data_IF_725028251411
#
_entry.id   IF_725028251411
#
_cell.length_a   1.000
_cell.length_b   1.000
_cell.length_c   1.000
_cell.angle_alpha   90.00
_cell.angle_beta   90.00
_cell.angle_gamma   90.00
#
_symmetry.space_group_name_H-M   'P 1'
#
loop_
_entity.id
_entity.type
_entity.pdbx_description
1 polymer ?
#
# COMPACT_ATOMS: atom_id res chain seq x y z
N UNK A 1 -5.21 5.09 14.78
CA UNK A 1 -6.61 4.77 13.65
C UNK A 1 -6.90 3.53 13.87
N UNK A 2 -7.62 2.83 13.88
CA UNK A 2 -7.88 1.26 14.08
C UNK A 2 -7.51 0.73 13.02
N UNK A 3 -6.85 -0.43 12.58
CA UNK A 3 -6.26 -1.34 11.57
C UNK A 3 -7.43 -1.67 10.84
N UNK A 4 -8.74 -1.75 10.75
CA UNK A 4 -9.62 -2.20 9.85
C UNK A 4 -9.59 -0.41 8.96
N UNK A 5 -9.73 0.62 9.85
CA UNK A 5 -10.19 2.06 9.00
C UNK A 5 -8.87 1.73 7.95
N UNK A 6 -7.19 1.66 8.12
CA UNK A 6 -6.49 1.77 7.64
C UNK A 6 -6.49 0.41 6.23
N UNK A 7 -7.15 -0.99 7.02
CA UNK A 7 -7.26 -1.79 5.82
C UNK A 7 -8.32 -1.16 4.49
N UNK A 8 -9.58 -0.44 5.25
CA UNK A 8 -10.80 0.50 4.05
C UNK A 8 -10.05 1.27 3.55
N UNK A 9 -8.50 1.63 4.07
CA UNK A 9 -8.02 3.46 3.12
C UNK A 9 -7.51 2.35 1.88
N UNK A 10 -6.97 1.71 2.03
CA UNK A 10 -5.60 0.25 1.61
C UNK A 10 -6.88 0.04 0.61
N UNK A 11 -7.65 -0.21 0.34
CA UNK A 11 -8.65 -1.30 -0.40
C UNK A 11 -9.35 -0.02 -1.16
N UNK A 12 -9.84 0.95 -0.90
CA UNK A 12 -10.10 2.42 -1.35
C UNK A 12 -9.24 3.07 -2.51
N UNK A 13 -7.78 3.14 -2.03
CA UNK A 13 -7.09 3.28 -2.75
C UNK A 13 -6.52 2.54 -3.60
N UNK A 14 -6.76 0.90 -3.78
CA UNK A 14 -6.81 -0.01 -4.89
C UNK A 14 -7.71 0.12 -5.40
N UNK A 15 -9.24 0.71 -5.61
CA UNK A 15 -10.03 0.51 -6.19
C UNK A 15 -10.38 1.33 -7.08
N UNK A 16 -9.50 2.85 -7.03
CA UNK A 16 -9.40 4.31 -6.76
C UNK A 16 -8.19 4.38 -8.19
N UNK A 17 -6.94 3.60 -7.85
CA UNK A 17 -6.19 3.09 -8.87
C UNK A 17 -6.66 2.54 -10.10
N UNK A 18 -7.21 1.40 -9.69
CA UNK A 18 -8.07 0.84 -10.84
C UNK A 18 -8.91 1.26 -11.46
N UNK A 19 -9.84 1.80 -11.43
CA UNK A 19 -10.88 2.88 -12.03
C UNK A 19 -10.36 4.23 -12.81
N UNK A 20 -9.18 4.59 -12.38
CA UNK A 20 -8.39 5.47 -13.15
C UNK A 20 -7.63 5.03 -14.64
N UNK A 21 -7.61 3.99 -15.33
CA UNK A 21 -7.79 3.47 -16.65
C UNK A 21 -6.71 2.95 -17.07
N UNK A 22 -5.65 3.43 -16.60
CA UNK A 22 -3.80 3.69 -17.10
C UNK A 22 -3.46 2.35 -16.71
N UNK A 23 -4.46 1.44 -15.50
CA UNK A 23 -3.74 0.34 -15.55
C UNK A 23 -3.56 -0.97 -16.32
N UNK A 24 -4.48 -1.07 -17.67
CA UNK A 24 -4.69 -1.55 -18.21
C UNK A 24 -3.72 -1.47 -19.45
N UNK A 25 -2.40 -0.74 -19.22
CA UNK A 25 -1.76 -0.30 -20.40
C UNK A 25 0.10 -1.42 -19.60
N UNK A 26 -0.44 -1.80 -18.20
CA UNK A 26 0.65 -2.68 -17.80
C UNK A 26 0.12 -3.86 -16.58
N UNK A 27 -0.08 -4.94 -17.64
CA UNK A 27 -0.53 -6.28 -16.72
C UNK A 27 0.42 -6.98 -15.55
N UNK A 28 2.00 -6.63 -15.65
CA UNK A 28 2.73 -6.86 -14.37
C UNK A 28 2.52 -6.33 -13.39
N UNK A 29 2.25 -4.77 -13.70
CA UNK A 29 1.95 -3.73 -12.97
C UNK A 29 0.76 -3.71 -11.56
N UNK A 30 0.06 -4.11 -12.35
CA UNK A 30 -1.35 -5.05 -12.04
C UNK A 30 -1.12 -6.25 -10.72
N UNK A 31 -0.49 -7.08 -11.27
CA UNK A 31 -0.40 -8.12 -10.30
C UNK A 31 0.92 -7.83 -9.01
N UNK A 32 1.77 -7.00 -9.29
CA UNK A 32 2.68 -6.27 -8.55
C UNK A 32 1.74 -4.98 -7.12
N UNK A 33 0.95 -4.48 -8.17
CA UNK A 33 -0.16 -3.73 -6.82
C UNK A 33 -0.71 -4.32 -6.50
N UNK A 34 -1.50 -5.28 -6.75
CA UNK A 34 -2.55 -6.67 -6.13
C UNK A 34 -1.66 -7.17 -4.65
N UNK A 35 -0.55 -8.11 -5.37
CA UNK A 35 0.53 -8.43 -4.33
C UNK A 35 1.04 -7.63 -2.93
N UNK A 36 1.12 -6.12 -3.21
CA UNK A 36 1.63 -5.57 -2.37
C UNK A 36 0.19 -4.64 -1.82
N UNK A 37 -0.76 -4.85 -2.08
CA UNK A 37 -2.31 -4.67 -1.46
C UNK A 37 -1.99 -5.82 -0.22
N UNK A 38 -2.08 -6.91 -1.11
CA UNK A 38 -2.31 -8.30 0.34
C UNK A 38 -1.32 -8.08 1.20
N UNK A 39 0.01 -7.96 0.48
CA UNK A 39 1.16 -7.79 1.77
C UNK A 39 0.29 -7.10 2.85
N UNK A 40 0.35 -5.24 2.61
CA UNK A 40 -0.33 -4.40 3.51
C UNK A 40 -1.25 -4.72 3.84
N UNK A 41 -2.30 -5.44 3.60
CA UNK A 41 -3.30 -5.61 4.24
C UNK A 41 -2.76 -7.28 5.77
N UNK A 42 -2.29 -7.67 5.04
CA UNK A 42 -1.97 -8.86 5.97
C UNK A 42 -0.63 -8.49 6.89
N UNK A 43 -0.06 -7.42 6.67
CA UNK A 43 0.54 -6.71 8.10
C UNK A 43 -0.46 -6.10 9.07
N UNK A 44 -1.32 -5.37 8.69
CA UNK A 44 -2.34 -4.97 9.41
C UNK A 44 -3.15 -5.83 10.16
N UNK A 45 -3.56 -6.73 9.56
CA UNK A 45 -4.47 -8.33 10.37
C UNK A 45 -3.12 -8.60 11.45
N UNK A 46 -2.46 -8.15 11.39
CA UNK A 46 -1.30 -8.88 12.36
C UNK A 46 -1.38 -8.21 13.94
N UNK A 47 -1.95 -6.99 13.79
CA UNK A 47 -2.25 -6.58 15.10
C UNK A 47 -3.06 -7.22 15.98
N UNK A 48 -3.06 -7.25 17.03
CA UNK A 48 -3.82 -7.78 18.40
C UNK A 48 -4.70 -6.58 18.61
N UNK A 49 -4.61 -5.44 18.13
CA UNK A 49 -5.13 -4.03 18.85
C UNK A 49 -5.23 -2.90 17.64
N UNK A 50 -5.10 -1.66 18.16
CA UNK A 50 -5.79 -0.66 17.76
C UNK A 50 -3.56 0.21 17.09
N UNK A 51 -3.01 -0.12 16.11
CA UNK A 51 -1.56 0.46 15.87
C UNK A 51 -1.68 1.69 16.78
N UNK A 52 -0.40 1.50 17.53
CA UNK A 52 0.35 2.90 17.02
C UNK A 52 1.24 3.78 16.63
N UNK A 53 0.86 5.05 16.23
CA UNK A 53 1.34 6.02 15.20
C UNK A 53 2.49 5.37 14.60
N UNK A 54 3.46 5.36 15.80
CA UNK A 54 5.07 4.81 15.59
C UNK A 54 4.90 3.39 14.77
N UNK A 55 4.13 2.16 14.96
CA UNK A 55 4.29 1.15 14.51
C UNK A 55 3.83 1.19 13.34
N UNK A 56 2.51 2.05 12.68
CA UNK A 56 2.00 2.64 11.30
C UNK A 56 3.10 3.46 10.79
N UNK A 57 3.98 3.74 11.81
CA UNK A 57 5.38 4.71 10.71
C UNK A 57 6.57 3.76 10.06
N UNK A 58 6.59 2.60 10.81
CA UNK A 58 6.92 1.35 10.73
C UNK A 58 6.75 0.55 9.62
N UNK A 59 5.59 0.09 9.54
CA UNK A 59 5.02 0.09 8.37
C UNK A 59 5.50 0.32 7.16
N UNK A 60 5.10 1.76 6.99
CA UNK A 60 5.01 2.90 5.96
C UNK A 60 6.61 2.84 5.74
N UNK A 61 7.74 2.75 6.26
CA UNK A 61 8.59 2.32 6.11
C UNK A 61 9.10 1.32 5.79
N UNK A 62 8.54 -0.17 6.16
CA UNK A 62 8.68 -1.57 5.02
C UNK A 62 8.17 -1.36 4.22
N UNK A 63 6.55 -1.01 3.66
CA UNK A 63 5.97 -0.94 2.77
C UNK A 63 6.79 -0.29 1.51
N UNK A 64 7.50 1.19 1.88
CA UNK A 64 8.23 1.75 0.63
C UNK A 64 9.72 1.02 0.65
N UNK A 65 10.35 0.17 1.54
CA UNK A 65 11.37 -0.82 1.28
C UNK A 65 11.30 -1.47 0.32
N UNK A 66 9.65 -2.52 -0.15
CA UNK A 66 9.14 -3.43 -0.66
C UNK A 66 9.84 -2.87 -2.43
N UNK A 67 9.91 -1.66 -2.79
CA UNK A 67 10.21 -0.72 -3.97
C UNK A 67 11.37 -1.11 -4.33
N UNK A 68 12.67 -1.39 -3.56
CA UNK A 68 13.84 -1.96 -4.00
C UNK A 68 13.89 -3.23 -4.02
N UNK A 69 13.23 -4.20 -2.98
CA UNK A 69 13.09 -5.18 -3.88
C UNK A 69 12.45 -5.75 -5.11
N UNK A 70 11.44 -5.03 -5.74
CA UNK A 70 10.96 -5.31 -6.61
C UNK A 70 11.81 -5.74 -8.32
N UNK A 71 12.74 -4.33 -8.19
CA UNK A 71 13.11 -4.44 -9.95
C UNK A 71 14.36 -3.18 -9.44
N UNK A 72 14.88 -2.50 -8.71
CA UNK A 72 16.12 -1.66 -8.35
C UNK A 72 15.41 -0.25 -9.20
N UNK A 73 14.46 -0.22 -10.04
CA UNK A 73 14.16 0.70 -10.60
C UNK A 73 12.30 1.03 -10.33
N UNK A 74 12.44 2.69 -10.27
CA UNK A 74 11.06 2.98 -9.50
C UNK A 74 9.61 2.54 -10.63
N UNK A 75 8.71 0.98 -10.16
CA UNK A 75 7.56 0.83 -10.96
C UNK A 75 6.62 1.62 -11.15
N UNK A 76 6.16 2.37 -11.82
CA UNK A 76 4.91 2.80 -11.91
C UNK A 76 4.35 1.51 -12.48
N UNK A 77 2.76 0.70 -11.62
CA UNK A 77 2.66 2.06 -10.91
C UNK A 77 2.44 1.18 -8.91
N UNK A 78 3.04 0.29 -8.66
CA UNK A 78 3.40 0.03 -7.39
C UNK A 78 3.94 1.14 -6.45
N UNK A 79 4.47 2.12 -7.03
CA UNK A 79 5.32 2.42 -5.73
C UNK A 79 3.91 4.30 -5.98
N UNK A 80 3.50 3.93 -7.03
CA UNK A 80 2.54 5.75 -6.22
C UNK A 80 1.65 4.78 -5.81
N UNK A 81 0.99 3.49 -5.54
CA UNK A 81 0.04 3.13 -4.56
C UNK A 81 0.49 2.94 -3.10
N UNK A 82 1.78 2.46 -2.74
CA UNK A 82 2.12 2.50 -1.92
C UNK A 82 2.86 3.90 -1.34
N UNK A 83 3.15 5.09 -1.67
CA UNK A 83 3.32 6.53 -1.67
C UNK A 83 1.84 7.25 -1.14
N UNK A 84 0.64 7.00 -2.22
CA UNK A 84 -0.53 7.24 -2.07
C UNK A 84 -1.21 6.69 -0.61
N UNK A 85 -0.70 5.54 -0.32
CA UNK A 85 -0.97 4.89 1.42
C UNK A 85 -0.62 5.50 2.16
N UNK A 86 0.59 5.91 2.07
CA UNK A 86 1.99 6.08 3.39
C UNK A 86 1.41 7.45 3.60
N UNK A 87 1.46 8.23 2.59
CA UNK A 87 1.00 10.14 2.67
C UNK A 87 -0.37 10.35 3.69
N UNK A 88 -1.43 9.67 3.25
CA UNK A 88 -2.55 9.47 3.58
C UNK A 88 -2.66 9.07 5.37
N UNK A 89 -1.63 8.22 5.38
CA UNK A 89 -1.85 7.71 6.68
C UNK A 89 -0.61 8.82 7.51
N UNK A 90 0.69 9.17 7.44
CA UNK A 90 0.94 10.09 7.92
C UNK A 90 0.57 11.50 8.02
N UNK A 91 -0.48 12.02 7.17
CA UNK A 91 -0.95 13.10 7.33
C UNK A 91 -2.30 13.34 8.16
N UNK A 92 -2.99 11.79 8.50
CA UNK A 92 -4.04 10.99 9.13
C UNK A 92 -3.72 11.72 10.77
#
# INVERSE_FOLDING_TARGET
MAAENLIGLIDTTYEYFGALGNWHQDPAGIDAVREIRDRMVRDLEMFEGEPSKSEVAELCREWRALRIELTGEATYPPDMFIESVCQVIEIS
#
